data_IF_968239456452
#
_entry.id   IF_968239456452
#
_cell.length_a   1.000
_cell.length_b   1.000
_cell.length_c   1.000
_cell.angle_alpha   90.00
_cell.angle_beta   90.00
_cell.angle_gamma   90.00
#
_symmetry.space_group_name_H-M   'P 1'
#
loop_
_entity.id
_entity.type
_entity.pdbx_description
1 polymer ?
#
# COMPACT_ATOMS: atom_id res chain seq x y z
N UNK A 1 4.89 5.39 18.28
CA UNK A 1 5.00 5.08 16.78
C UNK A 1 6.40 5.64 16.63
N UNK A 2 7.14 4.49 15.85
CA UNK A 2 8.70 4.73 15.88
C UNK A 2 8.34 5.14 13.84
N UNK A 3 8.31 6.97 13.55
CA UNK A 3 8.35 7.19 11.70
C UNK A 3 9.59 7.10 11.23
N UNK A 4 9.35 7.01 10.06
CA UNK A 4 10.91 6.96 9.17
C UNK A 4 11.61 8.73 9.60
N UNK A 5 12.31 8.52 9.64
CA UNK A 5 13.62 9.49 9.84
C UNK A 5 13.69 10.58 8.56
N UNK A 6 13.66 10.26 7.59
CA UNK A 6 12.94 11.10 6.44
C UNK A 6 11.71 11.21 5.99
N UNK A 7 10.53 11.27 7.11
CA UNK A 7 9.39 11.39 6.69
C UNK A 7 9.12 12.35 6.06
N UNK A 8 8.43 13.11 4.57
CA UNK A 8 8.06 14.30 4.56
C UNK A 8 7.01 14.11 3.97
N UNK A 9 6.12 15.40 5.05
CA UNK A 9 4.68 15.43 4.81
C UNK A 9 4.22 16.47 3.68
N UNK A 10 5.07 17.25 3.12
CA UNK A 10 4.49 18.16 1.86
C UNK A 10 4.85 17.23 0.82
N UNK A 11 5.16 15.92 0.38
CA UNK A 11 5.71 15.12 -0.95
C UNK A 11 5.47 13.46 -0.34
N UNK A 12 4.53 13.03 0.61
CA UNK A 12 4.48 12.00 1.34
C UNK A 12 5.42 11.00 0.96
N UNK A 13 6.91 11.47 1.33
CA UNK A 13 7.98 10.76 0.97
C UNK A 13 8.33 9.99 2.14
N UNK A 14 9.02 8.64 1.49
CA UNK A 14 9.44 7.72 3.02
C UNK A 14 7.96 7.26 4.14
N UNK A 15 6.56 7.85 3.34
CA UNK A 15 5.49 7.14 4.33
C UNK A 15 5.38 6.13 4.38
N UNK A 16 6.67 5.53 5.66
CA UNK A 16 6.41 4.68 6.56
C UNK A 16 6.27 5.00 7.63
N UNK A 17 5.98 4.09 9.16
CA UNK A 17 5.72 3.78 10.46
C UNK A 17 6.02 2.33 11.18
N UNK A 18 6.35 2.29 12.08
CA UNK A 18 6.62 1.29 12.79
C UNK A 18 5.96 1.54 14.15
N UNK A 19 4.84 0.30 14.45
CA UNK A 19 4.33 0.48 16.10
C UNK A 19 5.01 -1.01 16.95
N UNK A 20 5.56 -0.74 17.60
CA UNK A 20 5.84 -1.67 18.46
C UNK A 20 4.96 -1.93 19.61
N UNK A 21 3.99 -3.15 19.86
CA UNK A 21 3.42 -3.68 20.61
C UNK A 21 3.21 -3.30 21.72
N UNK A 22 2.60 -3.03 23.04
CA UNK A 22 2.97 -3.02 23.83
C UNK A 22 3.29 -4.95 24.73
N UNK A 23 2.37 -5.93 24.45
CA UNK A 23 2.51 -7.47 24.43
C UNK A 23 2.33 -7.85 23.16
N UNK A 24 3.22 -9.42 23.13
CA UNK A 24 3.22 -10.15 22.04
C UNK A 24 2.09 -10.59 21.18
N UNK A 25 1.84 -10.34 20.14
CA UNK A 25 0.64 -11.09 19.17
C UNK A 25 1.12 -13.03 19.58
N UNK A 26 0.06 -13.68 19.56
CA UNK A 26 0.18 -15.21 19.38
C UNK A 26 -0.46 -15.18 18.08
N UNK A 27 0.53 -16.09 17.80
CA UNK A 27 -0.05 -16.50 16.12
C UNK A 27 -1.01 -17.54 16.12
N UNK A 28 -1.67 -17.90 15.30
CA UNK A 28 -2.86 -18.36 15.02
C UNK A 28 -3.52 -18.73 14.40
N UNK A 29 -4.25 -19.25 13.68
CA UNK A 29 -5.52 -19.75 12.17
C UNK A 29 -6.11 -18.24 12.25
N UNK A 30 -5.96 -17.48 12.80
CA UNK A 30 -6.78 -15.61 12.40
C UNK A 30 -5.36 -14.97 12.27
N UNK A 31 -4.36 -14.93 13.11
CA UNK A 31 -3.55 -13.84 13.09
C UNK A 31 -1.71 -14.81 12.58
N UNK A 32 -1.15 -14.49 11.76
CA UNK A 32 -0.06 -14.41 11.40
C UNK A 32 0.56 -13.68 10.37
N UNK A 33 1.92 -13.33 10.67
CA UNK A 33 2.86 -12.21 9.95
C UNK A 33 2.52 -12.53 8.32
N UNK A 34 2.61 -11.26 7.67
CA UNK A 34 2.89 -11.32 6.50
C UNK A 34 4.43 -11.04 6.21
N UNK A 35 5.02 -11.71 5.34
CA UNK A 35 6.34 -12.01 4.80
C UNK A 35 6.47 -10.78 3.88
N UNK A 36 7.66 -9.98 4.43
CA UNK A 36 8.14 -8.95 3.67
C UNK A 36 9.04 -9.10 2.53
N UNK A 37 8.64 -8.37 1.58
CA UNK A 37 9.82 -8.33 0.26
C UNK A 37 11.11 -8.70 0.31
N UNK A 38 12.10 -9.67 -0.27
CA UNK A 38 12.99 -9.78 0.12
C UNK A 38 14.04 -9.11 -0.31
N UNK A 39 15.23 -8.27 0.81
CA UNK A 39 16.26 -7.19 0.29
C UNK A 39 17.12 -7.49 -1.03
N UNK A 40 16.73 -8.41 -1.82
CA UNK A 40 17.53 -8.56 -2.89
C UNK A 40 17.43 -7.50 -4.39
N UNK A 41 18.43 -6.73 -4.25
CA UNK A 41 18.67 -6.20 -5.53
C UNK A 41 17.51 -5.30 -6.29
N UNK A 42 18.25 -3.83 -6.21
CA UNK A 42 17.66 -3.19 -7.30
C UNK A 42 17.38 -3.09 -8.60
N UNK A 43 17.21 -4.47 -8.80
CA UNK A 43 17.02 -4.75 -10.35
C UNK A 43 15.77 -5.79 -10.57
N UNK A 44 14.80 -6.00 -9.13
CA UNK A 44 13.85 -6.70 -9.38
C UNK A 44 12.53 -5.64 -9.41
N UNK A 45 11.38 -5.49 -11.01
CA UNK A 45 10.61 -4.71 -11.34
C UNK A 45 9.28 -5.83 -10.86
N UNK A 46 8.43 -4.98 -10.63
CA UNK A 46 7.08 -5.84 -9.94
C UNK A 46 6.19 -5.34 -11.12
N UNK A 47 6.72 -4.26 -12.01
CA UNK A 47 5.73 -4.41 -13.12
C UNK A 47 5.08 -5.39 -14.06
N UNK A 48 3.37 -5.53 -14.23
CA UNK A 48 2.63 -5.97 -14.68
C UNK A 48 2.41 -6.99 -13.41
N UNK A 49 2.85 -7.72 -12.33
CA UNK A 49 2.75 -8.04 -11.43
C UNK A 49 1.20 -7.80 -10.67
N UNK A 50 0.64 -8.64 -10.43
CA UNK A 50 -1.04 -8.31 -8.84
C UNK A 50 -0.46 -8.87 -8.07
N UNK A 51 -1.08 -7.70 -7.42
CA UNK A 51 -1.45 -7.63 -5.87
C UNK A 51 -2.54 -7.46 -5.43
N UNK A 52 -2.96 -7.88 -4.10
CA UNK A 52 -3.75 -7.57 -3.79
C UNK A 52 -3.81 -6.45 -2.78
N UNK A 53 -5.08 -5.24 -2.51
CA UNK A 53 -4.73 -4.10 -1.26
C UNK A 53 -6.05 -4.77 -0.55
N UNK A 54 -6.20 -4.98 -0.11
CA UNK A 54 -7.13 -5.18 1.35
C UNK A 54 -7.20 -3.88 2.64
N UNK A 55 -8.85 -3.52 2.84
CA UNK A 55 -9.18 -2.83 3.75
C UNK A 55 -10.57 -2.39 4.39
N UNK A 56 -10.33 -1.85 5.09
CA UNK A 56 -12.09 -1.76 5.60
C UNK A 56 -12.47 0.33 5.25
N UNK A 57 -11.71 0.45 4.09
CA UNK A 57 -11.61 2.49 3.45
C UNK A 57 -13.46 2.48 3.18
N UNK A 58 -13.33 3.81 2.89
CA UNK A 58 -14.74 3.70 2.05
C UNK A 58 -14.95 3.16 0.81
N UNK A 59 -16.06 2.96 0.42
CA UNK A 59 -16.16 2.02 -0.99
C UNK A 59 -16.45 3.16 -2.33
N UNK A 60 -16.49 4.65 -1.84
CA UNK A 60 -17.07 5.50 -2.50
C UNK A 60 -16.35 7.14 -1.93
N UNK A 61 -16.42 7.81 -2.35
CA UNK A 61 -16.20 9.27 -2.07
C UNK A 61 -17.11 9.59 -1.32
N UNK A 62 -18.62 9.22 -1.85
CA UNK A 62 -20.03 9.17 -0.71
C UNK A 62 -20.27 8.41 -0.22
N UNK A 63 -19.83 7.44 0.04
CA UNK A 63 -20.06 6.30 1.16
C UNK A 63 -19.49 6.34 2.23
N UNK A 64 -19.80 5.60 3.68
CA UNK A 64 -19.01 5.28 4.56
C UNK A 64 -18.23 4.15 4.12
N UNK A 65 -17.30 3.94 5.22
CA UNK A 65 -16.29 3.00 5.33
C UNK A 65 -17.01 1.80 5.94
N UNK A 66 -16.40 0.91 5.48
CA UNK A 66 -17.04 -0.70 4.89
C UNK A 66 -16.88 -1.65 6.54
N UNK A 67 -18.05 -1.89 7.05
CA UNK A 67 -18.40 -2.41 8.56
C UNK A 67 -17.30 -4.02 8.05
N UNK A 68 -16.86 -4.38 6.56
CA UNK A 68 -16.34 -5.95 6.39
C UNK A 68 -15.01 -5.46 5.67
N UNK A 69 -14.41 -6.60 6.01
CA UNK A 69 -13.04 -6.60 5.21
C UNK A 69 -13.40 -6.73 3.83
N UNK A 70 -12.73 -5.98 2.93
CA UNK A 70 -12.56 -5.51 1.06
C UNK A 70 -11.70 -5.74 0.93
N UNK A 71 -11.41 -6.40 -0.74
CA UNK A 71 -10.49 -6.00 -1.13
C UNK A 71 -10.74 -6.47 -2.63
N UNK A 72 -9.15 -5.47 -3.27
CA UNK A 72 -9.36 -5.79 -4.90
C UNK A 72 -8.27 -5.96 -5.17
N UNK A 73 -8.01 -6.65 -6.28
CA UNK A 73 -6.93 -7.13 -7.26
C UNK A 73 -6.58 -5.79 -7.95
N UNK A 74 -5.29 -5.61 -7.95
CA UNK A 74 -4.39 -4.26 -8.55
C UNK A 74 -3.74 -4.77 -9.28
N UNK A 75 -3.11 -4.28 -10.96
CA UNK A 75 -2.12 -4.55 -11.46
C UNK A 75 -1.11 -3.70 -11.44
N UNK A 76 0.18 -3.43 -11.23
CA UNK A 76 1.00 -2.75 -10.72
C UNK A 76 1.27 -2.57 -12.36
N UNK A 77 1.74 -1.19 -12.54
CA UNK A 77 2.33 -0.24 -13.39
C UNK A 77 3.27 -0.13 -13.78
N UNK A 78 4.15 0.90 -14.50
CA UNK A 78 5.59 1.67 -14.76
C UNK A 78 5.28 2.56 -13.88
N UNK A 79 6.76 3.35 -13.03
CA UNK A 79 6.77 4.67 -12.17
C UNK A 79 6.66 5.61 -13.65
N UNK A 80 7.58 5.11 -14.80
CA UNK A 80 7.20 6.49 -15.90
C UNK A 80 5.79 6.38 -16.15
N UNK A 81 5.02 5.82 -16.37
CA UNK A 81 3.37 6.10 -16.57
C UNK A 81 2.63 6.60 -15.34
N UNK A 82 3.27 6.41 -14.46
CA UNK A 82 2.59 6.97 -12.98
C UNK A 82 2.81 8.57 -12.76
N UNK A 83 4.42 8.77 -12.86
CA UNK A 83 4.99 10.16 -12.89
C UNK A 83 4.21 11.03 -13.34
N UNK A 84 3.58 10.55 -14.94
CA UNK A 84 3.00 11.81 -15.60
C UNK A 84 1.66 11.74 -15.44
N UNK A 85 0.91 11.34 -14.11
CA UNK A 85 -0.13 11.58 -13.32
C UNK A 85 -0.13 12.24 -12.22
N UNK A 86 0.82 11.93 -11.46
CA UNK A 86 1.31 12.86 -10.37
C UNK A 86 2.46 14.09 -10.44
N UNK A 87 1.46 15.69 -10.41
CA UNK A 87 2.31 16.55 -10.21
C UNK A 87 3.23 16.69 -8.97
N UNK A 88 5.22 16.93 -9.66
CA UNK A 88 5.68 16.94 -8.59
C UNK A 88 5.27 17.27 -7.00
N UNK A 89 5.82 16.46 -5.98
CA UNK A 89 7.02 15.60 -5.91
C UNK A 89 6.50 14.20 -6.36
N UNK A 90 7.30 13.79 -7.51
CA UNK A 90 6.80 11.76 -7.54
C UNK A 90 9.02 11.81 -6.97
N UNK A 91 8.66 9.94 -6.71
CA UNK A 91 9.70 9.31 -6.33
C UNK A 91 9.74 8.16 -6.73
N UNK A 92 10.86 7.78 -7.41
CA UNK A 92 11.03 5.78 -7.88
C UNK A 92 11.05 5.34 -6.51
N UNK A 93 10.78 5.38 -5.55
CA UNK A 93 10.27 4.47 -3.93
C UNK A 93 8.96 3.88 -3.69
N UNK A 94 8.07 4.85 -4.57
CA UNK A 94 6.69 4.30 -4.86
C UNK A 94 6.50 3.27 -5.88
N UNK A 95 5.61 2.97 -6.01
CA UNK A 95 5.28 1.64 -6.80
C UNK A 95 3.10 2.15 -6.79
N UNK A 96 2.94 2.11 -8.15
CA UNK A 96 1.44 2.54 -8.56
C UNK A 96 0.84 1.46 -9.41
N UNK A 97 -0.08 1.52 -9.27
CA UNK A 97 -1.33 0.62 -9.53
C UNK A 97 -2.60 1.16 -10.69
N UNK A 98 -2.62 0.12 -11.19
CA UNK A 98 -3.66 0.06 -12.50
C UNK A 98 -5.01 0.57 -11.87
N UNK A 99 -5.68 1.82 -12.10
CA UNK A 99 -7.27 2.05 -11.53
C UNK A 99 -8.32 1.71 -12.71
N UNK A 100 -7.99 0.15 -13.63
CA UNK A 100 -8.93 0.29 -14.94
C UNK A 100 -10.27 -0.54 -13.93
N UNK A 101 -11.28 0.09 -14.70
CA UNK A 101 -12.37 -0.21 -13.99
C UNK A 101 -13.00 0.12 -12.62
N UNK A 102 -12.65 1.45 -12.61
CA UNK A 102 -13.00 2.34 -11.36
C UNK A 102 -12.38 1.65 -9.99
N UNK A 103 -11.78 1.00 -9.55
CA UNK A 103 -11.37 0.12 -8.47
C UNK A 103 -9.78 0.91 -8.19
N UNK A 104 -9.92 1.11 -6.62
CA UNK A 104 -8.60 1.04 -6.20
C UNK A 104 -9.10 1.14 -4.51
N UNK A 105 -7.76 1.66 -3.92
CA UNK A 105 -7.92 1.66 -2.22
C UNK A 105 -8.57 3.38 -2.31
N UNK A 106 -9.20 3.35 -0.73
CA UNK A 106 -9.63 4.72 -0.87
C UNK A 106 -9.20 5.48 0.71
N UNK A 107 -10.17 6.39 1.14
CA UNK A 107 -10.19 6.87 2.27
C UNK A 107 -10.22 5.97 3.38
N UNK A 108 -9.16 5.68 4.52
CA UNK A 108 -9.62 4.80 5.48
C UNK A 108 -8.66 3.72 5.23
N UNK A 109 -8.12 3.45 4.24
CA UNK A 109 -7.23 2.57 3.62
C UNK A 109 -5.61 2.52 3.74
N UNK A 110 -5.06 4.07 4.30
CA UNK A 110 -3.97 4.22 4.22
C UNK A 110 -3.18 3.59 5.33
N UNK A 111 -1.87 3.33 4.96
CA UNK A 111 -0.95 2.34 5.90
C UNK A 111 -1.82 0.56 5.50
N UNK A 112 -2.44 0.42 5.09
CA UNK A 112 -3.06 -0.88 4.68
C UNK A 112 -2.14 -2.06 3.63
N UNK A 113 -2.00 -3.49 3.40
CA UNK A 113 -0.95 -3.42 2.92
C UNK A 113 -1.36 -4.17 1.06
N UNK A 114 -0.13 -3.88 0.49
CA UNK A 114 -0.67 -4.65 -0.60
C UNK A 114 0.34 -5.45 -1.49
N UNK A 115 -0.20 -6.72 -1.18
CA UNK A 115 0.58 -8.08 -1.22
C UNK A 115 0.17 -8.58 -2.37
N UNK A 116 1.28 -8.98 -3.04
CA UNK A 116 1.62 -9.97 -4.24
C UNK A 116 0.94 -11.48 -4.15
N UNK A 117 0.35 -11.58 -5.29
CA UNK A 117 -0.24 -12.73 -5.18
C UNK A 117 0.62 -14.18 -5.26
#
# INVERSE_FOLDING_TARGET
MIVHQNYNESGYLYDIGLLKLESKIKFNNFTKAVKLPMKYENTISYENCTGIASGWGKISEKQDKSKNLLYVSLKIINNDVCEKYYKNPFHPSLLCTSTKGKRSICTGDSGGPFVLK
#
